data_IF_189984769077
#
_entry.id   IF_189984769077
#
_cell.length_a   1.000
_cell.length_b   1.000
_cell.length_c   1.000
_cell.angle_alpha   90.00
_cell.angle_beta   90.00
_cell.angle_gamma   90.00
#
_symmetry.space_group_name_H-M   'P 1'
#
loop_
_entity.id
_entity.type
_entity.pdbx_description
1 polymer ?
#
# COMPACT_ATOMS: atom_id res chain seq x y z
N UNK A 1 -9.21 20.64 9.17
CA UNK A 1 -7.80 20.38 8.78
C UNK A 1 -7.27 18.91 9.74
N UNK A 2 -8.27 18.42 10.88
CA UNK A 2 -7.32 17.86 11.74
C UNK A 2 -7.83 16.45 11.26
N UNK A 3 -9.05 16.10 10.44
CA UNK A 3 -8.94 15.14 10.04
C UNK A 3 -7.93 14.25 9.29
N UNK A 4 -7.83 15.03 7.90
CA UNK A 4 -6.87 14.74 6.80
C UNK A 4 -5.62 14.53 7.42
N UNK A 5 -5.08 15.06 8.56
CA UNK A 5 -3.58 14.72 9.40
C UNK A 5 -3.81 13.35 9.98
N UNK A 6 -4.97 12.90 10.54
CA UNK A 6 -5.50 12.02 11.48
C UNK A 6 -5.38 10.88 10.66
N UNK A 7 -5.93 10.81 8.88
CA UNK A 7 -6.28 10.16 8.09
C UNK A 7 -4.84 9.45 7.39
N UNK A 8 -3.89 10.69 7.68
CA UNK A 8 -2.09 10.23 6.95
C UNK A 8 -1.24 9.62 8.45
N UNK A 9 -1.70 10.01 9.48
CA UNK A 9 -1.01 9.53 10.61
C UNK A 9 -1.22 7.89 10.48
N UNK A 10 -2.75 7.39 10.29
CA UNK A 10 -2.94 6.15 10.44
C UNK A 10 -2.69 5.26 9.35
N UNK A 11 -2.80 6.04 8.37
CA UNK A 11 -2.32 5.20 6.67
C UNK A 11 -1.08 5.20 6.92
N UNK A 12 -0.07 6.33 7.06
CA UNK A 12 1.42 6.10 7.05
C UNK A 12 2.24 5.20 8.26
N UNK A 13 1.17 5.07 9.26
CA UNK A 13 2.09 4.51 10.63
C UNK A 13 1.68 2.88 10.46
N UNK A 14 0.10 3.03 10.11
CA UNK A 14 -0.37 1.35 10.60
C UNK A 14 -0.92 0.89 9.16
N UNK A 15 -1.64 1.27 8.45
CA UNK A 15 -1.76 0.97 7.51
C UNK A 15 -0.55 0.35 6.32
N UNK A 16 0.37 1.48 6.16
CA UNK A 16 1.47 1.20 5.21
C UNK A 16 2.14 -0.02 5.66
N UNK A 17 2.14 -0.04 7.22
CA UNK A 17 3.30 -1.20 8.10
C UNK A 17 2.42 -2.90 8.05
N UNK A 18 1.17 -2.86 8.00
CA UNK A 18 0.22 -3.75 8.06
C UNK A 18 0.58 -4.27 6.48
N UNK A 19 0.09 -3.48 5.37
CA UNK A 19 0.27 -3.79 4.36
C UNK A 19 2.04 -4.56 3.22
N UNK A 20 2.67 -3.70 4.01
CA UNK A 20 4.27 -3.82 4.07
C UNK A 20 4.51 -5.44 4.52
N UNK A 21 4.25 -5.83 5.83
CA UNK A 21 4.42 -7.15 6.27
C UNK A 21 3.40 -7.87 5.39
N UNK A 22 2.38 -7.86 4.68
CA UNK A 22 1.41 -8.69 4.29
C UNK A 22 2.06 -9.34 2.72
N UNK A 23 2.43 -8.10 1.82
CA UNK A 23 3.09 -8.14 0.96
C UNK A 23 3.89 -8.14 0.48
N UNK A 24 5.23 -8.38 1.82
CA UNK A 24 7.09 -8.59 1.96
C UNK A 24 6.44 -10.07 1.93
N UNK A 25 5.61 -10.78 3.24
CA UNK A 25 5.45 -11.95 3.13
C UNK A 25 5.03 -12.55 2.20
N UNK A 26 3.76 -12.13 1.13
CA UNK A 26 3.86 -13.30 -0.16
C UNK A 26 4.37 -12.91 -1.13
N UNK A 27 5.20 -11.62 -1.64
CA UNK A 27 6.49 -11.87 -2.56
C UNK A 27 7.68 -12.93 -1.89
N UNK A 28 7.66 -13.10 -0.92
CA UNK A 28 9.18 -13.75 -0.16
C UNK A 28 8.46 -15.12 -0.64
N UNK A 29 7.25 -15.30 -0.02
CA UNK A 29 6.96 -16.92 0.02
C UNK A 29 6.35 -17.45 -1.82
N UNK A 30 5.71 -16.40 -2.34
CA UNK A 30 5.48 -16.68 -4.08
C UNK A 30 6.98 -17.00 -5.04
N UNK A 31 8.08 -16.17 -4.17
CA UNK A 31 9.35 -15.98 -5.32
C UNK A 31 10.45 -17.13 -4.49
N UNK A 32 9.94 -18.12 -3.77
CA UNK A 32 10.48 -18.25 -3.42
C UNK A 32 11.65 -19.48 -4.15
N UNK A 33 11.60 -19.69 -4.96
CA UNK A 33 12.54 -20.16 -6.05
C UNK A 33 13.83 -19.22 -6.32
N UNK A 34 13.81 -17.64 -5.78
CA UNK A 34 14.14 -16.63 -5.96
C UNK A 34 15.68 -16.55 -5.01
N UNK A 35 15.41 -17.29 -3.68
CA UNK A 35 15.73 -16.97 -2.52
C UNK A 35 16.45 -18.14 -2.51
N UNK A 36 16.33 -19.29 -2.22
CA UNK A 36 17.16 -20.70 -1.99
C UNK A 36 16.91 -21.64 -2.78
N UNK A 37 17.70 -22.58 -3.33
CA UNK A 37 17.63 -23.83 -4.36
C UNK A 37 17.33 -24.87 -3.19
N UNK A 38 17.19 -24.91 -1.84
CA UNK A 38 16.85 -25.77 -0.49
C UNK A 38 15.65 -25.87 -0.37
N UNK A 39 15.12 -26.94 0.62
CA UNK A 39 13.53 -26.58 0.62
C UNK A 39 13.14 -26.26 2.40
N UNK A 40 14.23 -25.50 3.06
CA UNK A 40 14.65 -25.21 4.31
C UNK A 40 13.67 -23.84 4.26
N UNK A 41 12.66 -23.36 5.15
CA UNK A 41 11.80 -22.42 5.04
C UNK A 41 12.55 -21.26 6.16
N UNK A 42 13.60 -21.14 6.69
CA UNK A 42 14.26 -20.66 7.71
C UNK A 42 15.38 -20.18 7.87
N UNK A 43 16.29 -20.35 7.08
CA UNK A 43 17.30 -19.48 7.08
C UNK A 43 17.38 -18.07 7.35
N UNK A 44 18.86 -17.79 7.48
CA UNK A 44 18.82 -16.21 7.97
C UNK A 44 18.92 -15.00 6.96
N UNK A 45 19.16 -15.99 5.43
CA UNK A 45 18.94 -15.05 4.08
C UNK A 45 17.71 -14.69 3.67
N UNK A 46 16.44 -15.96 4.30
CA UNK A 46 14.80 -15.61 3.90
C UNK A 46 14.57 -14.65 4.95
N UNK A 47 14.90 -14.35 5.88
CA UNK A 47 14.75 -13.03 6.76
C UNK A 47 15.38 -11.87 5.82
N UNK A 48 16.84 -11.61 5.84
CA UNK A 48 17.33 -10.48 5.08
C UNK A 48 16.49 -10.15 4.30
N UNK A 49 15.84 -11.09 3.08
CA UNK A 49 15.09 -10.68 1.79
C UNK A 49 13.84 -10.36 2.15
N UNK A 50 13.04 -10.67 2.83
CA UNK A 50 12.05 -10.62 3.91
C UNK A 50 11.97 -8.99 4.46
N UNK A 51 13.05 -8.65 5.04
CA UNK A 51 13.35 -7.07 5.80
C UNK A 51 13.63 -6.13 4.42
N UNK A 52 13.96 -6.46 3.48
CA UNK A 52 14.20 -5.56 2.37
C UNK A 52 12.70 -5.46 1.89
N UNK A 53 12.88 -7.00 1.12
CA UNK A 53 11.29 -6.48 0.80
C UNK A 53 9.77 -5.59 1.14
N UNK A 54 10.06 -5.90 2.30
CA UNK A 54 9.37 -4.77 3.77
C UNK A 54 9.53 -3.46 3.72
N UNK A 55 10.74 -3.05 3.64
CA UNK A 55 10.88 -1.84 3.71
C UNK A 55 11.03 -1.17 2.34
N UNK A 56 10.91 -1.99 0.96
CA UNK A 56 10.40 -1.15 0.07
C UNK A 56 9.45 -0.92 -0.44
N UNK A 57 8.10 -1.94 0.13
CA UNK A 57 7.24 -1.73 -0.02
C UNK A 57 6.62 -0.69 1.26
N UNK A 58 7.20 -1.04 2.20
CA UNK A 58 6.93 0.51 3.36
C UNK A 58 7.30 1.46 2.72
N UNK A 59 8.39 2.15 1.93
CA UNK A 59 8.18 3.31 1.18
C UNK A 59 7.29 3.33 0.28
N UNK A 60 6.81 2.24 -0.33
CA UNK A 60 6.18 2.36 -1.35
C UNK A 60 4.82 2.89 -0.83
N UNK A 61 4.35 2.16 0.60
CA UNK A 61 2.58 2.48 0.67
C UNK A 61 2.78 4.06 1.75
N UNK A 62 3.83 4.22 1.79
CA UNK A 62 4.17 5.59 2.70
C UNK A 62 4.07 6.58 1.59
N UNK A 63 4.60 6.45 0.08
CA UNK A 63 4.42 7.25 -0.60
C UNK A 63 3.24 7.46 -1.16
N UNK A 64 2.21 6.32 -1.33
CA UNK A 64 1.33 6.36 -1.81
C UNK A 64 -0.07 6.50 -0.64
N UNK A 65 0.67 6.71 0.54
CA UNK A 65 -0.01 7.21 1.69
C UNK A 65 -0.14 9.08 1.70
N UNK A 66 0.66 9.33 1.27
CA UNK A 66 1.13 10.81 0.75
C UNK A 66 0.45 11.09 -0.62
N UNK A 67 0.23 10.62 -1.67
CA UNK A 67 -0.25 10.37 -2.40
C UNK A 67 -2.36 11.32 -1.96
N UNK A 68 -2.02 9.48 -1.26
CA UNK A 68 -3.92 9.96 -0.53
C UNK A 68 -3.85 11.32 -0.14
N UNK A 69 -3.33 11.91 0.76
CA UNK A 69 -3.12 13.24 1.82
C UNK A 69 -3.49 14.12 0.64
N UNK A 70 -2.84 14.35 -0.15
CA UNK A 70 -2.99 15.35 -1.69
C UNK A 70 -3.98 15.18 -2.05
N UNK A 71 -4.48 14.19 -2.37
CA UNK A 71 -5.68 13.77 -3.02
C UNK A 71 -7.05 14.41 -2.12
N UNK A 72 -6.59 14.06 -0.83
CA UNK A 72 -7.90 15.26 0.25
C UNK A 72 -7.28 16.46 0.13
N UNK A 73 -6.54 17.07 -0.18
CA UNK A 73 -6.41 18.66 -0.23
C UNK A 73 -6.25 19.16 -1.55
N UNK A 74 -6.60 18.17 -2.49
CA UNK A 74 -6.92 18.77 -3.82
C UNK A 74 -8.30 18.84 -3.87
N UNK A 75 -8.74 18.00 -3.71
CA UNK A 75 -10.53 17.47 -4.47
C UNK A 75 -11.52 18.47 -3.84
N UNK A 76 -11.43 18.80 -1.92
CA UNK A 76 -11.99 19.86 -1.33
C UNK A 76 -13.54 19.29 -1.17
N UNK A 77 -14.16 18.71 -2.22
CA UNK A 77 -15.77 18.75 -2.51
C UNK A 77 -16.75 17.52 -2.79
N UNK A 78 -15.83 16.37 -2.77
CA UNK A 78 -17.10 15.09 -2.27
C UNK A 78 -15.64 13.70 -2.10
N UNK A 79 -16.05 12.83 -1.32
CA UNK A 79 -15.21 11.96 -0.61
C UNK A 79 -14.85 10.89 -2.41
N UNK A 80 -16.26 10.68 -2.85
CA UNK A 80 -16.54 9.74 -4.21
C UNK A 80 -15.11 10.61 -4.93
N UNK A 81 -15.23 11.43 -4.85
CA UNK A 81 -14.39 12.27 -6.26
C UNK A 81 -12.66 12.17 -5.50
N UNK A 82 -12.37 12.42 -4.34
CA UNK A 82 -11.22 12.30 -3.49
C UNK A 82 -10.47 10.90 -3.87
N UNK A 83 -11.84 9.15 -3.87
CA UNK A 83 -11.26 8.25 -4.12
C UNK A 83 -11.01 8.17 -5.58
N UNK A 84 -11.77 8.41 -6.00
CA UNK A 84 -11.66 8.26 -7.90
C UNK A 84 -10.15 8.48 -8.24
N UNK A 85 -9.74 10.25 -7.80
CA UNK A 85 -8.39 10.24 -8.02
C UNK A 85 -7.26 9.98 -7.43
N UNK A 86 -7.63 9.35 -6.10
CA UNK A 86 -6.75 8.57 -5.77
C UNK A 86 -6.08 7.41 -6.21
N UNK A 87 -7.35 6.51 -6.66
CA UNK A 87 -7.55 4.93 -7.56
C UNK A 87 -6.96 5.19 -8.90
N UNK A 88 -7.46 6.63 -9.56
CA UNK A 88 -6.98 6.33 -11.07
C UNK A 88 -5.03 6.55 -10.80
N UNK A 89 -4.79 7.73 -9.99
CA UNK A 89 -3.40 8.18 -9.90
C UNK A 89 -2.46 6.95 -9.48
N UNK A 90 -3.03 6.10 -8.69
CA UNK A 90 -2.65 4.87 -8.01
C UNK A 90 -2.44 3.72 -9.00
N UNK A 91 -3.45 3.12 -9.61
CA UNK A 91 -3.78 2.26 -10.54
C UNK A 91 -2.43 2.73 -12.15
N UNK A 92 -2.47 4.02 -12.15
CA UNK A 92 -1.27 4.36 -12.98
C UNK A 92 -0.32 4.22 -12.23
N UNK A 93 0.62 4.50 -11.26
CA UNK A 93 1.86 3.81 -10.64
C UNK A 93 1.70 2.12 -10.75
N UNK A 94 0.52 1.54 -10.45
CA UNK A 94 0.61 0.23 -10.45
C UNK A 94 1.20 -0.05 -11.34
N UNK A 95 -0.06 0.59 -12.43
CA UNK A 95 0.73 0.05 -14.04
C UNK A 95 1.77 0.38 -14.25
N UNK A 96 2.39 1.35 -13.90
CA UNK A 96 4.09 1.52 -14.60
C UNK A 96 4.62 0.70 -13.95
N UNK A 97 4.63 0.52 -12.39
CA UNK A 97 5.19 -0.27 -11.76
C UNK A 97 5.40 -1.70 -12.87
N UNK A 98 4.16 -2.06 -13.17
CA UNK A 98 4.03 -3.36 -13.78
C UNK A 98 4.76 -3.25 -15.18
N UNK A 99 4.66 -2.29 -16.06
CA UNK A 99 5.46 -2.22 -17.00
C UNK A 99 6.88 -2.55 -17.24
N UNK A 100 7.11 -1.54 -16.29
CA UNK A 100 8.55 -2.17 -15.56
C UNK A 100 9.19 -3.08 -14.91
N UNK A 101 8.76 -3.85 -14.13
CA UNK A 101 9.02 -5.04 -13.59
C UNK A 101 8.80 -6.25 -14.35
N UNK A 102 7.67 -6.29 -15.26
CA UNK A 102 7.10 -7.43 -15.96
C UNK A 102 6.64 -8.51 -14.75
N UNK A 103 6.26 -8.55 -13.55
CA UNK A 103 5.99 -9.32 -12.70
C UNK A 103 4.29 -9.37 -11.91
N UNK A 104 3.69 -10.40 -12.41
CA UNK A 104 2.04 -10.64 -11.88
C UNK A 104 2.42 -10.68 -10.44
N UNK A 105 3.23 -10.66 -9.58
CA UNK A 105 2.89 -10.36 -7.99
C UNK A 105 2.98 -8.89 -7.60
N UNK A 106 3.26 -7.62 -9.16
CA UNK A 106 3.19 -6.36 -8.31
C UNK A 106 1.91 -6.33 -8.59
N UNK A 107 0.91 -6.83 -9.19
CA UNK A 107 -0.65 -6.87 -9.24
C UNK A 107 -1.06 -6.79 -7.95
N UNK A 108 -0.59 -7.43 -6.56
CA UNK A 108 -1.01 -7.03 -5.22
C UNK A 108 -1.06 -5.78 -5.03
N UNK A 109 -0.12 -4.84 -5.06
CA UNK A 109 -0.50 -4.02 -5.04
C UNK A 109 -1.75 -2.87 -5.34
N UNK A 110 -2.01 -3.66 -6.28
CA UNK A 110 -3.60 -2.87 -5.89
C UNK A 110 -4.75 -3.25 -5.31
N UNK A 111 -4.42 -4.32 -3.98
CA UNK A 111 -5.27 -4.21 -2.53
C UNK A 111 -4.94 -3.42 -1.94
N UNK A 112 -3.75 -2.84 -1.87
CA UNK A 112 -3.30 -2.03 -1.02
C UNK A 112 -3.72 -0.24 -1.66
N UNK A 113 -4.48 -0.01 -2.96
CA UNK A 113 -5.31 1.11 -3.18
C UNK A 113 -6.34 1.15 -2.02
N UNK A 114 -7.10 -0.13 -2.60
CA UNK A 114 -8.77 -0.56 -2.13
C UNK A 114 -8.44 -0.55 -0.39
N UNK A 115 -7.69 -1.14 0.29
CA UNK A 115 -7.44 -1.02 1.89
C UNK A 115 -7.06 0.77 1.97
N UNK A 116 -6.71 1.71 1.10
CA UNK A 116 -6.53 3.04 1.61
C UNK A 116 -7.56 3.68 1.77
N UNK A 117 -8.30 3.33 0.28
CA UNK A 117 -9.85 4.09 -0.14
C UNK A 117 -10.62 3.28 0.93
N UNK A 118 -11.17 2.03 1.11
CA UNK A 118 -11.84 1.28 2.39
C UNK A 118 -11.59 2.46 3.84
N UNK A 119 -10.38 2.67 4.55
CA UNK A 119 -10.22 3.29 5.93
C UNK A 119 -9.98 4.75 5.69
N UNK A 120 -9.96 5.51 4.21
CA UNK A 120 -10.78 6.47 4.08
C UNK A 120 -12.79 6.47 4.10
N UNK A 121 -13.10 5.51 3.65
CA UNK A 121 -14.50 5.84 3.65
C UNK A 121 -15.25 5.32 5.24
N UNK A 122 -14.63 4.34 5.63
CA UNK A 122 -14.95 4.33 7.11
C UNK A 122 -14.64 5.27 8.22
N UNK A 123 -13.47 6.13 7.73
CA UNK A 123 -13.17 7.47 8.69
C UNK A 123 -14.33 8.14 8.56
N UNK A 124 -14.65 8.70 7.07
CA UNK A 124 -15.60 10.04 6.79
C UNK A 124 -17.17 9.22 7.58
N UNK A 125 -17.59 8.06 7.21
CA UNK A 125 -18.86 7.62 7.64
C UNK A 125 -18.84 7.97 8.71
N UNK A 126 -17.95 7.67 9.86
CA UNK A 126 -18.13 8.53 11.54
C UNK A 126 -18.47 9.71 11.67
N UNK A 127 -17.76 10.45 10.55
CA UNK A 127 -18.11 11.85 10.52
C UNK A 127 -19.48 12.09 10.56
N UNK A 128 -20.26 11.89 9.57
CA UNK A 128 -21.81 11.87 9.36
C UNK A 128 -22.65 11.19 10.11
N UNK A 129 -22.05 10.48 11.48
CA UNK A 129 -23.15 9.60 12.61
C UNK A 129 -22.98 10.32 13.63
N UNK A 130 -21.94 11.02 13.74
CA UNK A 130 -21.45 11.65 14.80
C UNK A 130 -21.86 13.52 14.61
#
# INVERSE_FOLDING_TARGET
MDIAKKELVVNLCLISLVLSILNGALVVHINHSLVSDTPYVSGPGDFVVFVFFFLILYGFHAVVSFFHFAAAAFARRSLVTRLAVFNAAGLALVGAIYVYIQDVTVLFLISSLGIFSLVSAVINRKKVVD
#
